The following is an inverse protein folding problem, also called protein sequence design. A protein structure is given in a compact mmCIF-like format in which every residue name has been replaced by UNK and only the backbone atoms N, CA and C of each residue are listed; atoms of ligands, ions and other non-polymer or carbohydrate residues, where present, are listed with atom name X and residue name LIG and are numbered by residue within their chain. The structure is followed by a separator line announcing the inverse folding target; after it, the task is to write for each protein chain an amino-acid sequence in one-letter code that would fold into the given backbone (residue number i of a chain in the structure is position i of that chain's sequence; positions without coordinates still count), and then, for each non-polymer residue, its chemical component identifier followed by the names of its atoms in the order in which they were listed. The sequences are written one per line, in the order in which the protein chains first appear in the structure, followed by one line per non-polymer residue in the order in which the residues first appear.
data_IF_336454199628
#
_entry.id   IF_336454199628
#
_cell.length_a   1.000
_cell.length_b   1.000
_cell.length_c   1.000
_cell.angle_alpha   90.00
_cell.angle_beta   90.00
_cell.angle_gamma   90.00
#
_symmetry.space_group_name_H-M   'P 1'
#
loop_
_entity.id
_entity.type
_entity.pdbx_description
1 polymer ?
#
# COMPACT_ATOMS: atom_id res chain seq x y z
N UNK A 1 -30.23 8.44 -40.93
CA UNK A 1 -30.10 7.83 -39.76
C UNK A 1 -28.46 6.83 -39.42
N UNK A 2 -27.72 7.23 -38.71
CA UNK A 2 -26.34 6.86 -38.75
C UNK A 2 -26.57 5.96 -37.47
N UNK A 3 -26.18 4.70 -37.81
CA UNK A 3 -25.92 3.90 -36.53
C UNK A 3 -25.02 3.80 -35.42
N UNK A 4 -25.06 4.02 -34.43
CA UNK A 4 -24.13 4.23 -33.44
C UNK A 4 -23.62 2.87 -32.92
N UNK A 5 -22.74 2.58 -33.16
CA UNK A 5 -21.79 0.85 -32.98
C UNK A 5 -21.26 1.40 -31.75
N UNK A 6 -21.18 0.77 -30.20
CA UNK A 6 -20.13 0.84 -29.38
C UNK A 6 -19.12 0.20 -29.97
N UNK A 7 -18.01 1.30 -29.81
CA UNK A 7 -16.50 0.51 -29.32
C UNK A 7 -16.17 0.10 -28.74
N UNK A 8 -15.45 -1.10 -29.28
CA UNK A 8 -14.99 -2.24 -27.88
C UNK A 8 -13.63 -1.75 -27.35
N UNK A 9 -14.48 -1.00 -25.98
CA UNK A 9 -12.96 -0.39 -25.24
C UNK A 9 -12.05 -2.04 -24.97
N UNK A 10 -10.88 -1.99 -25.29
CA UNK A 10 -10.59 -3.12 -24.57
C UNK A 10 -9.14 -2.50 -22.92
N UNK A 11 -9.62 -2.65 -21.89
CA UNK A 11 -8.83 -2.72 -20.08
C UNK A 11 -7.29 -3.09 -20.75
N UNK A 12 -6.08 -2.40 -20.93
CA UNK A 12 -4.85 -2.66 -21.11
C UNK A 12 -4.46 -2.67 -19.54
N UNK A 13 -3.51 -3.39 -18.83
CA UNK A 13 -2.62 -3.00 -18.13
C UNK A 13 -1.40 -3.04 -18.37
N UNK A 14 -0.73 -1.61 -17.71
CA UNK A 14 0.87 -1.50 -17.72
C UNK A 14 1.49 -1.33 -16.59
N UNK A 15 2.82 -1.27 -16.39
CA UNK A 15 3.56 -1.59 -15.71
C UNK A 15 3.96 0.22 -15.21
N UNK A 16 4.00 0.13 -14.18
CA UNK A 16 3.57 2.26 -13.71
C UNK A 16 5.02 2.46 -13.35
N UNK A 17 5.77 1.13 -12.29
CA UNK A 17 6.72 1.28 -12.02
C UNK A 17 7.20 -0.31 -11.39
N UNK A 18 8.43 -0.69 -11.50
CA UNK A 18 9.62 -1.41 -10.79
C UNK A 18 10.47 -1.12 -9.27
N UNK A 19 10.68 -1.80 -8.39
CA UNK A 19 11.03 -2.04 -7.08
C UNK A 19 11.90 -3.38 -7.28
N UNK A 20 13.01 -3.37 -6.87
CA UNK A 20 14.03 -4.25 -6.75
C UNK A 20 14.87 -4.17 -5.53
N UNK A 21 14.43 -5.72 -4.74
CA UNK A 21 14.91 -5.99 -3.49
C UNK A 21 16.38 -5.90 -3.23
N UNK A 22 16.74 -6.89 -4.54
CA UNK A 22 17.92 -7.43 -5.28
C UNK A 22 19.45 -6.65 -4.29
N UNK A 23 19.16 -5.49 -4.13
CA UNK A 23 20.24 -4.49 -3.85
C UNK A 23 20.04 -4.20 -2.58
N UNK A 24 18.92 -4.56 -1.47
CA UNK A 24 18.72 -4.53 -0.17
C UNK A 24 19.50 -6.18 0.14
N UNK A 25 19.83 -6.47 1.11
CA UNK A 25 20.42 -7.89 1.74
C UNK A 25 18.70 -8.42 2.46
N UNK A 26 17.97 -7.89 2.19
CA UNK A 26 16.40 -7.85 3.09
C UNK A 26 15.86 -9.01 1.81
N UNK A 27 15.29 -10.11 2.88
CA UNK A 27 14.12 -11.53 2.44
C UNK A 27 13.06 -10.81 1.29
N UNK A 28 12.49 -11.18 0.86
CA UNK A 28 11.22 -12.12 -0.20
C UNK A 28 10.11 -10.93 0.74
N UNK A 29 9.67 -10.47 -0.34
CA UNK A 29 7.67 -9.94 0.19
C UNK A 29 7.11 -10.64 0.67
N UNK A 30 6.74 -10.46 1.55
CA UNK A 30 5.48 -11.05 2.55
C UNK A 30 3.86 -10.35 2.01
N UNK A 31 3.75 -9.44 2.40
CA UNK A 31 2.32 -8.93 2.24
C UNK A 31 2.75 -7.35 1.87
N UNK A 32 1.95 -6.28 1.32
CA UNK A 32 1.66 -5.25 1.31
C UNK A 32 0.35 -4.30 1.66
N UNK A 33 0.45 -3.53 2.05
CA UNK A 33 -0.73 -2.17 1.99
C UNK A 33 -0.28 -0.48 1.42
N UNK A 34 -1.43 -0.62 0.71
CA UNK A 34 -1.62 0.96 0.15
C UNK A 34 -2.28 1.95 0.62
N UNK A 35 -1.70 3.23 0.55
CA UNK A 35 -2.42 3.94 0.77
C UNK A 35 -2.11 5.27 -0.01
N UNK A 36 -3.53 6.03 -0.12
CA UNK A 36 -3.04 7.18 -0.67
C UNK A 36 -3.22 8.31 0.35
N UNK A 37 -1.78 9.27 -0.09
CA UNK A 37 -2.04 10.55 0.77
C UNK A 37 -2.45 11.87 0.42
N UNK A 38 -1.97 11.94 -0.92
CA UNK A 38 -2.74 12.84 -1.57
C UNK A 38 -3.27 12.45 -2.76
N UNK A 39 -4.16 13.32 -4.35
CA UNK A 39 -4.74 12.36 -5.48
C UNK A 39 -3.59 12.27 -6.14
N UNK A 40 -2.21 12.29 -6.12
CA UNK A 40 -1.08 12.02 -6.96
C UNK A 40 0.02 11.67 -6.52
N UNK A 41 0.03 11.62 -5.02
CA UNK A 41 0.84 10.51 -3.93
C UNK A 41 0.29 9.15 -3.21
N UNK A 42 1.00 7.82 -3.75
CA UNK A 42 0.22 6.58 -3.09
C UNK A 42 1.78 5.99 -2.16
N UNK A 43 1.38 5.86 -1.44
CA UNK A 43 2.73 4.78 -0.37
C UNK A 43 2.31 3.57 -0.19
N UNK A 44 3.24 2.81 -0.20
CA UNK A 44 2.85 1.74 -0.46
C UNK A 44 3.74 1.21 0.85
N UNK A 45 3.93 0.30 2.20
CA UNK A 45 3.67 -0.41 2.99
C UNK A 45 4.27 -1.71 2.51
N UNK A 46 5.43 -2.25 2.78
CA UNK A 46 5.75 -3.40 1.85
C UNK A 46 6.49 -4.29 3.52
N UNK A 47 5.87 -5.43 3.66
CA UNK A 47 6.04 -6.69 4.68
C UNK A 47 7.22 -7.56 4.22
N UNK A 48 8.29 -8.39 4.88
CA UNK A 48 8.82 -8.92 4.74
C UNK A 48 8.95 -9.90 5.44
N UNK A 49 9.34 -11.18 4.95
CA UNK A 49 9.70 -12.65 5.99
C UNK A 49 10.57 -12.39 6.86
N UNK A 50 11.49 -11.35 7.11
CA UNK A 50 12.32 -11.24 8.24
C UNK A 50 11.68 -10.68 8.68
N UNK A 51 10.50 -9.78 9.25
CA UNK A 51 9.94 -8.99 10.19
C UNK A 51 10.24 -7.54 9.60
N UNK A 52 10.90 -7.01 8.85
CA UNK A 52 10.83 -5.77 8.34
C UNK A 52 10.05 -5.08 7.97
N UNK A 53 9.64 -3.81 7.63
CA UNK A 53 8.51 -2.94 6.59
C UNK A 53 9.49 -2.14 6.47
N UNK A 54 8.95 -1.66 4.79
CA UNK A 54 9.32 -0.44 4.35
C UNK A 54 8.18 0.50 3.49
N UNK A 55 8.39 1.52 3.59
CA UNK A 55 7.96 2.19 3.40
C UNK A 55 8.47 2.83 1.66
N UNK A 56 7.61 2.89 0.99
CA UNK A 56 7.81 3.47 -1.16
C UNK A 56 6.90 4.74 -0.78
N UNK A 57 6.98 5.46 -1.61
CA UNK A 57 6.03 6.82 -1.91
C UNK A 57 6.19 6.65 -3.14
N UNK A 58 4.86 6.56 -4.19
CA UNK A 58 4.80 6.49 -5.43
C UNK A 58 4.44 7.64 -6.08
N UNK A 59 4.53 8.42 -7.26
CA UNK A 59 4.15 9.43 -8.12
C UNK A 59 3.15 9.10 -9.15
N UNK A 60 1.97 9.09 -8.67
CA UNK A 60 0.91 8.63 -9.75
C UNK A 60 0.27 9.73 -10.55
N UNK A 61 1.41 11.17 -10.59
CA UNK A 61 0.82 12.52 -11.76
C UNK A 61 1.77 12.16 -12.65
N UNK A 62 2.41 11.29 -13.11
CA UNK A 62 3.51 11.54 -14.37
C UNK A 62 3.05 10.80 -15.41
N UNK A 63 2.88 11.10 -16.64
CA UNK A 63 2.20 10.09 -17.41
C UNK A 63 3.39 9.02 -17.81
N UNK A 64 2.54 8.02 -18.43
CA UNK A 64 3.81 6.65 -18.37
C UNK A 64 4.94 6.76 -18.94
N UNK A 65 6.10 6.70 -18.69
CA UNK A 65 7.43 6.76 -19.40
C UNK A 65 7.64 6.99 -20.90
N UNK A 66 7.28 7.52 -21.37
CA UNK A 66 7.18 7.49 -22.84
C UNK A 66 9.45 7.02 -23.23
N UNK A 67 9.09 5.64 -23.75
CA UNK A 67 10.44 5.29 -24.10
C UNK A 67 11.19 6.13 -24.63
N UNK A 68 12.25 5.84 -23.71
CA UNK A 68 13.97 6.03 -24.34
C UNK A 68 14.85 7.38 -23.08
N UNK A 69 15.54 7.12 -22.77
CA UNK A 69 16.28 7.94 -21.69
C UNK A 69 16.29 9.07 -20.66
N UNK A 70 15.98 8.43 -19.18
CA UNK A 70 16.02 9.03 -17.46
C UNK A 70 15.40 7.84 -17.14
N UNK A 71 16.01 7.49 -16.08
CA UNK A 71 15.57 6.78 -15.08
C UNK A 71 14.65 7.85 -13.82
N UNK A 72 13.50 8.13 -14.51
CA UNK A 72 12.68 8.63 -13.44
C UNK A 72 11.98 7.64 -12.64
N UNK A 73 12.58 7.38 -11.38
CA UNK A 73 12.04 6.54 -10.41
C UNK A 73 10.51 6.79 -10.02
N UNK A 74 9.97 6.46 -10.49
CA UNK A 74 8.70 7.03 -9.75
C UNK A 74 8.21 6.15 -8.27
N UNK A 75 8.72 5.49 -8.14
CA UNK A 75 8.74 4.92 -6.64
C UNK A 75 9.92 4.96 -6.08
N UNK A 76 9.82 5.26 -4.77
CA UNK A 76 11.39 6.03 -4.03
C UNK A 76 10.85 5.22 -2.65
N UNK A 77 12.07 4.68 -2.09
CA UNK A 77 12.18 3.86 -0.78
C UNK A 77 12.35 5.24 0.15
N UNK A 78 11.34 5.65 0.66
CA UNK A 78 11.35 6.82 1.96
C UNK A 78 11.98 5.59 3.24
N UNK A 79 12.23 4.60 3.60
CA UNK A 79 12.13 4.56 4.90
C UNK A 79 12.12 2.96 5.53
N UNK A 80 12.78 2.21 6.62
CA UNK A 80 12.75 0.79 6.54
C UNK A 80 12.34 0.71 8.32
N UNK A 81 11.94 -0.14 8.76
CA UNK A 81 12.32 -0.41 10.25
C UNK A 81 11.85 -1.89 10.42
N UNK A 82 12.55 -2.41 10.87
CA UNK A 82 12.53 -3.54 11.66
C UNK A 82 11.16 -3.88 12.56
N UNK A 83 10.10 -4.77 12.48
CA UNK A 83 9.06 -5.07 13.48
C UNK A 83 9.85 -6.31 14.66
N UNK A 84 10.00 -7.38 13.82
CA UNK A 84 10.39 -9.00 14.56
C UNK A 84 11.58 -9.23 13.92
N UNK A 85 11.56 -10.46 14.19
CA UNK A 85 12.65 -11.52 13.30
C UNK A 85 11.92 -12.41 12.71
N UNK A 86 10.17 -12.31 12.23
CA UNK A 86 9.52 -13.52 11.71
C UNK A 86 8.80 -12.30 10.35
N UNK A 87 7.59 -13.38 9.73
CA UNK A 87 7.50 -12.72 8.62
C UNK A 87 6.25 -11.53 8.76
N UNK A 88 6.18 -10.82 8.33
CA UNK A 88 5.16 -10.33 8.24
C UNK A 88 3.52 -10.44 7.68
N UNK A 89 2.76 -10.76 8.32
CA UNK A 89 1.47 -11.30 7.62
C UNK A 89 0.92 -10.49 7.10
N UNK A 90 0.23 -9.38 8.11
CA UNK A 90 -0.17 -9.07 7.52
C UNK A 90 -0.24 -7.14 7.92
N UNK A 91 -0.33 -5.94 7.44
CA UNK A 91 -0.31 -4.65 7.07
C UNK A 91 -1.51 -4.11 7.27
N UNK A 92 -2.17 -3.48 8.10
CA UNK A 92 -3.03 -2.11 8.03
C UNK A 92 -2.97 -1.15 7.83
N UNK A 93 -3.25 0.04 6.94
CA UNK A 93 -3.11 1.18 7.71
C UNK A 93 -4.53 1.94 8.14
N UNK A 94 -4.23 2.78 9.17
CA UNK A 94 -4.89 3.51 9.95
C UNK A 94 -4.65 4.79 10.15
N UNK A 95 -5.37 5.52 8.87
CA UNK A 95 -4.81 6.69 8.61
C UNK A 95 -5.62 8.19 9.55
N UNK A 96 -6.43 7.68 9.79
CA UNK A 96 -7.44 8.08 11.18
C UNK A 96 -6.55 8.50 12.55
N UNK A 97 -6.18 7.68 12.93
CA UNK A 97 -5.14 7.72 13.81
C UNK A 97 -3.17 7.54 13.64
N UNK A 98 -3.10 7.71 11.95
CA UNK A 98 -1.60 8.23 11.68
C UNK A 98 -0.74 6.98 12.22
N UNK A 99 -1.18 5.45 12.18
CA UNK A 99 -0.56 4.24 12.18
C UNK A 99 -0.93 3.78 11.41
N UNK A 100 0.57 2.33 11.39
CA UNK A 100 -0.41 1.26 10.46
C UNK A 100 -0.13 0.11 11.91
N UNK A 101 -1.13 -1.04 11.81
CA UNK A 101 -1.38 -2.31 12.42
C UNK A 101 -0.74 -3.62 11.49
N UNK A 102 0.54 -4.05 12.23
CA UNK A 102 1.34 -5.10 11.90
C UNK A 102 0.95 -6.34 12.78
N UNK A 103 0.97 -7.53 11.99
CA UNK A 103 0.60 -8.90 12.59
C UNK A 103 2.28 -9.67 11.98
N UNK A 104 2.75 -10.35 13.06
CA UNK A 104 3.71 -11.10 13.14
C UNK A 104 3.93 -11.98 14.00
N UNK A 105 4.55 -12.79 14.25
CA UNK A 105 4.81 -13.54 14.90
C UNK A 105 3.85 -13.76 16.12
N UNK A 106 2.63 -14.11 16.26
CA UNK A 106 1.24 -14.03 16.54
C UNK A 106 0.84 -13.24 17.29
N UNK A 107 1.35 -11.66 17.34
CA UNK A 107 1.28 -10.37 17.74
C UNK A 107 0.96 -9.41 17.17
N UNK A 108 0.26 -8.41 17.43
CA UNK A 108 0.27 -7.51 16.72
C UNK A 108 0.82 -5.72 17.17
N UNK A 109 1.48 -5.65 16.07
CA UNK A 109 2.75 -3.94 16.49
C UNK A 109 1.79 -2.93 16.10
N UNK A 110 1.87 -1.91 16.30
CA UNK A 110 1.49 -0.09 16.03
C UNK A 110 2.94 0.05 16.14
N UNK A 111 2.69 0.47 14.23
CA UNK A 111 3.69 1.55 14.09
C UNK A 111 3.43 2.61 13.33
N UNK A 112 4.27 3.67 13.56
CA UNK A 112 4.28 5.17 12.61
C UNK A 112 4.14 5.53 11.14
N UNK A 113 2.70 5.88 11.14
CA UNK A 113 2.71 6.09 9.51
C UNK A 113 3.98 6.46 8.47
N UNK A 114 4.36 7.05 8.90
CA UNK A 114 5.92 7.53 8.65
C UNK A 114 7.43 6.61 8.88
N UNK A 115 7.08 5.60 9.57
CA UNK A 115 8.44 4.71 9.82
C UNK A 115 9.27 5.30 10.95
N UNK A 116 9.09 6.57 11.54
CA UNK A 116 9.81 7.63 12.44
C UNK A 116 9.93 7.07 14.00
N UNK A 117 8.70 6.38 14.76
CA UNK A 117 8.86 6.49 15.56
C UNK A 117 9.04 4.81 16.21
N UNK A 118 9.48 4.20 17.51
CA UNK A 118 9.88 3.26 17.67
C UNK A 118 8.16 1.84 17.63
N UNK A 119 8.85 1.17 17.38
CA UNK A 119 7.58 0.13 17.05
C UNK A 119 7.02 -0.83 18.42
N UNK A 120 5.72 -0.19 18.46
CA UNK A 120 4.85 -0.70 19.55
C UNK A 120 4.14 -2.26 19.86
N UNK A 121 4.22 -2.97 20.50
CA UNK A 121 3.76 -4.53 20.39
C UNK A 121 2.91 -4.72 21.58
N UNK A 122 1.52 -4.79 20.95
CA UNK A 122 0.37 -5.26 21.66
C UNK A 122 0.04 -6.34 22.18
N UNK A 123 1.12 -6.13 23.98
CA UNK A 123 1.38 -7.62 24.25
C UNK A 123 -0.15 -8.46 24.51
N UNK A 124 -1.09 -7.32 24.91
CA UNK A 124 -2.27 -8.06 25.84
C UNK A 124 -3.35 -9.19 24.56
N UNK A 125 -2.65 -8.93 23.41
CA UNK A 125 -3.38 -9.70 22.03
C UNK A 125 -2.17 -10.57 21.55
N UNK A 126 -2.07 -12.29 22.19
CA UNK A 126 -1.51 -13.34 21.38
C UNK A 126 -2.07 -13.50 20.76
N UNK A 127 -1.38 -15.03 20.18
CA UNK A 127 -1.88 -15.82 18.99
C UNK A 127 -2.76 -14.89 17.98
N UNK A 128 -2.47 -13.81 17.66
CA UNK A 128 -3.31 -13.17 16.26
C UNK A 128 -2.75 -13.52 15.18
N UNK A 129 -3.70 -14.58 14.31
CA UNK A 129 -3.17 -14.59 12.89
C UNK A 129 -3.68 -14.21 11.58
N UNK A 130 -5.21 -12.91 12.09
CA UNK A 130 -6.28 -12.48 10.84
C UNK A 130 -6.30 -11.27 11.96
N UNK A 131 -6.01 -10.06 10.69
CA UNK A 131 -7.24 -8.52 11.44
C UNK A 131 -7.59 -8.59 10.01
N UNK A 132 -8.64 -7.80 10.60
CA UNK A 132 -10.05 -7.65 9.15
C UNK A 132 -10.60 -5.96 9.82
N UNK A 133 -10.43 -4.97 9.06
CA UNK A 133 -11.69 -3.54 9.62
C UNK A 133 -12.93 -4.03 9.38
N UNK A 134 -13.68 -3.80 10.43
CA UNK A 134 -15.16 -4.19 10.49
C UNK A 134 -15.97 -2.96 9.69
N UNK A 135 -16.17 -3.34 8.35
CA UNK A 135 -17.21 -2.09 7.78
C UNK A 135 -18.77 -2.64 8.58
N UNK A 136 -18.83 -1.01 8.87
CA UNK A 136 -20.31 -0.80 9.53
C UNK A 136 -20.98 -0.09 8.62
N UNK A 137 -22.37 -0.65 8.08
CA UNK A 137 -23.16 0.36 7.52
C UNK A 137 -24.03 1.16 8.61
N UNK A 138 -23.79 2.53 8.14
CA UNK A 138 -24.86 3.19 8.96
C UNK A 138 -25.64 3.61 7.80
N UNK A 139 -27.25 3.93 7.98
CA UNK A 139 -27.94 4.64 7.35
C UNK A 139 -27.97 5.56 6.90
N UNK A 140 -27.46 6.55 7.24
CA UNK A 140 -26.67 7.76 6.64
C UNK A 140 -25.88 7.57 5.27
N UNK A 141 -26.26 7.29 4.63
CA UNK A 141 -25.33 7.41 3.45
C UNK A 141 -23.98 8.17 3.16
N UNK A 142 -23.04 7.47 2.77
CA UNK A 142 -21.99 7.40 1.63
C UNK A 142 -21.12 6.58 1.87
N UNK A 143 -21.22 5.22 1.14
CA UNK A 143 -20.09 4.30 0.74
C UNK A 143 -18.70 5.52 -0.03
N UNK A 144 -18.04 6.50 0.31
CA UNK A 144 -16.98 7.16 -0.51
C UNK A 144 -15.90 5.55 -0.77
N UNK A 145 -16.34 4.49 -1.01
CA UNK A 145 -15.34 3.16 -1.18
C UNK A 145 -15.06 3.18 -2.69
N UNK A 146 -15.59 4.20 -3.23
CA UNK A 146 -15.46 4.41 -4.99
C UNK A 146 -15.31 5.57 -5.19
N UNK A 147 -14.06 6.38 -4.94
CA UNK A 147 -13.99 7.85 -5.36
C UNK A 147 -12.70 7.17 -6.30
N UNK A 148 -12.77 6.77 -7.52
CA UNK A 148 -12.19 6.61 -8.64
C UNK A 148 -12.65 7.36 -9.45
N UNK A 149 -12.62 8.59 -10.09
CA UNK A 149 -13.43 9.33 -10.87
C UNK A 149 -13.55 8.85 -12.52
N UNK A 150 -14.64 8.31 -12.64
CA UNK A 150 -14.93 7.81 -13.83
C UNK A 150 -15.06 9.46 -14.83
N UNK A 151 -13.92 9.86 -15.32
CA UNK A 151 -14.09 11.25 -16.11
C UNK A 151 -15.06 10.87 -17.32
N UNK A 152 -16.04 10.88 -16.93
CA UNK A 152 -17.14 11.33 -18.37
C UNK A 152 -16.82 12.66 -18.93
N UNK A 153 -16.05 12.31 -19.88
CA UNK A 153 -15.62 13.39 -21.09
C UNK A 153 -16.88 14.78 -21.70
#
# INVERSE_FOLDING_TARGET
MAKFEPSKARIVLESVAQFDLSQTSLSSFSCLAIASVSNSEVVIYVGTDSGAIFLLSLDASSDPPTSSAGSGERLKLLRYVSVSHSAIRSVHVVSEIGKILVVSDGYMYLVDLQLQQPVKRLSLLKGVNVVARRVCSSETGSLNWIQGECITT
#
